data_IF_207338581906
#
_entry.id   IF_207338581906
#
_cell.length_a   1.000
_cell.length_b   1.000
_cell.length_c   1.000
_cell.angle_alpha   90.00
_cell.angle_beta   90.00
_cell.angle_gamma   90.00
#
_symmetry.space_group_name_H-M   'P 1'
#
loop_
_entity.id
_entity.type
_entity.pdbx_description
1 polymer ?
#
# COMPACT_ATOMS: atom_id res chain seq x y z
N UNK A 1 -30.03 2.14 -19.59
CA UNK A 1 -30.51 3.12 -18.87
C UNK A 1 -30.14 3.74 -17.79
N UNK A 2 -29.53 4.68 -17.59
CA UNK A 2 -29.27 5.44 -15.95
C UNK A 2 -30.89 5.61 -15.36
N UNK A 3 -31.24 5.56 -14.60
CA UNK A 3 -32.49 6.22 -14.25
C UNK A 3 -32.70 7.50 -13.88
N UNK A 4 -33.57 8.40 -14.47
CA UNK A 4 -33.13 9.81 -14.26
C UNK A 4 -34.30 10.00 -12.83
N UNK A 5 -33.60 10.19 -12.00
CA UNK A 5 -33.69 10.98 -10.57
C UNK A 5 -33.62 12.81 -10.56
N UNK A 6 -34.68 13.06 -10.06
CA UNK A 6 -34.86 14.77 -10.43
C UNK A 6 -33.57 15.58 -9.55
N UNK A 7 -33.47 16.77 -9.96
CA UNK A 7 -32.34 17.21 -9.46
C UNK A 7 -31.29 17.74 -8.06
N UNK A 8 -33.03 17.90 -7.43
CA UNK A 8 -33.39 18.28 -6.23
C UNK A 8 -32.66 16.99 -4.64
N UNK A 9 -32.66 15.99 -5.87
CA UNK A 9 -31.76 14.80 -5.00
C UNK A 9 -30.28 14.56 -5.12
N UNK A 10 -30.37 15.04 -6.07
CA UNK A 10 -28.47 15.07 -6.58
C UNK A 10 -27.90 15.71 -5.68
N UNK A 11 -28.03 16.98 -4.90
CA UNK A 11 -27.22 17.78 -3.90
C UNK A 11 -27.46 16.95 -2.61
N UNK A 12 -28.38 16.79 -2.03
CA UNK A 12 -28.17 15.47 -0.32
C UNK A 12 -27.45 14.19 -0.79
N UNK A 13 -27.13 13.78 -2.24
CA UNK A 13 -26.40 12.49 -2.27
C UNK A 13 -25.04 12.89 -2.89
N UNK A 14 -24.85 13.93 -3.10
CA UNK A 14 -23.48 14.60 -3.10
C UNK A 14 -22.45 14.91 -1.48
N UNK A 15 -23.43 15.39 -0.70
CA UNK A 15 -22.79 15.27 0.55
C UNK A 15 -22.85 13.83 1.27
N UNK A 16 -23.84 13.31 1.56
CA UNK A 16 -23.59 11.56 1.42
C UNK A 16 -22.47 10.72 1.21
N UNK A 17 -22.12 10.42 0.22
CA UNK A 17 -20.58 10.15 -0.42
C UNK A 17 -19.68 10.52 -0.25
N UNK A 18 -19.42 11.81 0.45
CA UNK A 18 -18.26 12.39 0.93
C UNK A 18 -17.91 12.18 2.24
N UNK A 19 -19.06 12.13 2.85
CA UNK A 19 -18.86 11.90 4.20
C UNK A 19 -19.04 10.11 4.95
N UNK A 20 -19.49 9.54 4.30
CA UNK A 20 -19.77 7.94 4.46
C UNK A 20 -18.34 7.44 4.82
N UNK A 21 -17.81 7.71 5.93
CA UNK A 21 -16.96 6.82 6.55
C UNK A 21 -17.91 5.94 7.40
N UNK A 22 -17.49 4.67 7.32
CA UNK A 22 -18.43 3.93 8.43
C UNK A 22 -19.94 3.82 8.42
N UNK A 23 -19.81 2.94 8.52
CA UNK A 23 -22.04 2.47 8.89
C UNK A 23 -22.44 2.87 8.29
N UNK A 24 -23.65 1.93 8.26
CA UNK A 24 -25.14 2.04 7.82
C UNK A 24 -25.80 1.71 6.71
N UNK A 25 -26.93 0.42 5.85
CA UNK A 25 -26.87 0.08 5.19
C UNK A 25 -28.32 0.90 4.84
N UNK A 26 -28.20 1.54 3.93
CA UNK A 26 -29.71 1.97 2.97
C UNK A 26 -29.31 1.49 1.80
N UNK A 27 -30.88 0.39 1.77
CA UNK A 27 -30.76 -0.08 0.25
C UNK A 27 -31.21 0.77 -0.41
N UNK A 28 -30.73 0.52 -1.83
CA UNK A 28 -31.11 0.90 -3.35
C UNK A 28 -32.46 0.36 -3.54
N UNK A 29 -33.35 -0.03 -4.30
CA UNK A 29 -34.17 -1.04 -4.21
C UNK A 29 -34.25 -0.95 -5.77
N UNK A 30 -33.57 -2.37 -5.84
CA UNK A 30 -34.07 -3.04 -7.58
C UNK A 30 -32.63 -4.04 -7.64
N UNK A 31 -31.29 -3.97 -7.05
CA UNK A 31 -30.32 -5.19 -7.09
C UNK A 31 -30.82 -6.29 -6.14
N UNK A 32 -31.27 -7.15 -6.83
CA UNK A 32 -30.99 -8.83 -6.76
C UNK A 32 -29.72 -8.86 -5.87
N UNK A 33 -29.17 -9.42 -4.75
CA UNK A 33 -28.13 -9.26 -4.17
C UNK A 33 -27.02 -10.91 -4.80
N UNK A 34 -26.01 -10.54 -6.00
CA UNK A 34 -25.13 -11.30 -6.19
C UNK A 34 -23.97 -10.82 -5.42
N UNK A 35 -23.70 -9.76 -3.97
CA UNK A 35 -23.08 -9.36 -3.93
C UNK A 35 -21.94 -10.53 -2.38
N UNK A 36 -22.72 -11.75 -2.78
CA UNK A 36 -22.95 -12.29 -1.38
C UNK A 36 -21.57 -13.56 -1.61
N UNK A 37 -21.15 -14.06 -3.12
CA UNK A 37 -20.58 -15.19 -3.72
C UNK A 37 -19.15 -14.38 -4.07
N UNK A 38 -19.43 -12.88 -4.55
CA UNK A 38 -18.20 -12.47 -5.14
C UNK A 38 -16.71 -11.89 -4.43
N UNK A 39 -16.93 -12.12 -2.92
CA UNK A 39 -15.66 -11.64 -1.66
C UNK A 39 -15.08 -12.41 -1.81
N UNK A 40 -14.73 -13.93 -2.17
CA UNK A 40 -13.72 -14.90 -2.01
C UNK A 40 -12.44 -14.50 -2.81
N UNK A 41 -12.72 -13.88 -4.32
CA UNK A 41 -11.00 -14.17 -4.80
C UNK A 41 -10.49 -12.99 -4.87
N UNK A 42 -11.71 -11.47 -4.88
CA UNK A 42 -10.72 -10.25 -4.79
C UNK A 42 -10.19 -10.17 -3.14
N UNK A 43 -10.48 -11.13 -2.14
CA UNK A 43 -10.04 -11.00 -1.34
C UNK A 43 -8.70 -11.48 -0.73
N UNK A 44 -8.10 -12.64 -2.03
CA UNK A 44 -6.70 -13.18 -1.96
C UNK A 44 -5.76 -12.23 -1.69
N UNK A 45 -5.88 -11.35 -3.38
CA UNK A 45 -5.17 -10.81 -3.72
C UNK A 45 -4.73 -9.55 -2.59
N UNK A 46 -5.59 -9.12 -2.04
CA UNK A 46 -4.72 -8.41 -0.45
C UNK A 46 -4.95 -8.56 0.37
N UNK A 47 -5.03 -9.80 0.46
CA UNK A 47 -4.41 -10.69 1.95
C UNK A 47 -3.07 -10.76 1.84
N UNK A 48 -2.22 -11.12 0.72
CA UNK A 48 -0.94 -11.60 0.37
C UNK A 48 0.21 -10.58 1.07
N UNK A 49 -0.30 -9.04 0.76
CA UNK A 49 0.78 -7.78 0.81
C UNK A 49 0.40 -7.52 2.32
N UNK A 50 -0.91 -7.90 3.01
CA UNK A 50 -1.07 -7.60 4.63
C UNK A 50 -0.19 -8.31 5.56
N UNK A 51 -0.20 -9.52 5.09
CA UNK A 51 0.60 -10.51 5.67
C UNK A 51 2.48 -10.59 5.65
N UNK A 52 2.53 -9.15 4.61
CA UNK A 52 4.18 -9.13 4.60
C UNK A 52 4.05 -8.00 5.53
N UNK A 53 3.40 -7.01 5.46
CA UNK A 53 3.77 -5.28 6.00
C UNK A 53 3.52 -5.53 7.59
N UNK A 54 2.74 -6.26 7.86
CA UNK A 54 2.49 -6.50 9.50
C UNK A 54 3.92 -7.04 10.12
N UNK A 55 4.99 -8.09 10.08
CA UNK A 55 5.74 -8.49 10.38
C UNK A 55 6.64 -7.82 9.84
N UNK A 56 7.57 -7.29 8.81
CA UNK A 56 8.17 -6.28 8.49
C UNK A 56 8.14 -5.48 9.03
N UNK A 57 6.88 -4.26 9.63
CA UNK A 57 7.11 -3.01 10.56
C UNK A 57 7.12 -3.33 11.53
N UNK A 58 6.27 -4.12 12.42
CA UNK A 58 6.21 -4.69 13.68
C UNK A 58 8.61 -5.06 14.05
N UNK A 59 8.52 -6.32 13.60
CA UNK A 59 9.72 -6.87 13.43
C UNK A 59 10.72 -5.60 13.42
N UNK A 60 10.55 -4.79 12.44
CA UNK A 60 11.75 -4.10 12.39
C UNK A 60 11.77 -3.25 13.42
N UNK A 61 10.82 -2.39 13.82
CA UNK A 61 10.47 -1.70 14.76
C UNK A 61 11.29 -2.18 16.15
N UNK A 62 10.74 -3.42 16.96
CA UNK A 62 11.25 -3.96 17.70
C UNK A 62 13.03 -4.35 17.82
N UNK A 63 12.92 -4.90 16.82
CA UNK A 63 14.73 -4.83 16.02
C UNK A 63 15.57 -4.13 16.20
N UNK A 64 14.96 -2.82 16.02
CA UNK A 64 15.62 -1.15 16.01
C UNK A 64 16.00 -0.82 17.40
N UNK A 65 15.18 -1.59 18.70
CA UNK A 65 14.85 -0.96 19.92
C UNK A 65 16.26 -2.21 20.54
N UNK A 66 15.79 -3.38 20.10
CA UNK A 66 16.81 -4.03 20.60
C UNK A 66 18.51 -4.07 19.95
N UNK A 67 18.17 -3.57 18.33
CA UNK A 67 19.99 -3.15 18.22
C UNK A 67 20.16 -2.14 19.08
N UNK A 68 20.10 -1.35 19.63
CA UNK A 68 19.94 0.10 19.76
C UNK A 68 20.24 -0.19 21.31
N UNK A 69 19.63 -1.08 22.29
CA UNK A 69 19.98 -1.72 23.59
C UNK A 69 21.28 -2.81 23.44
N UNK A 70 21.45 -3.58 22.50
CA UNK A 70 22.15 -5.13 22.68
C UNK A 70 23.80 -4.30 22.51
N UNK A 71 23.85 -3.24 21.81
CA UNK A 71 25.53 -2.98 21.10
C UNK A 71 25.63 -1.27 21.61
N UNK A 72 24.68 -1.02 22.48
CA UNK A 72 24.95 0.17 23.53
C UNK A 72 25.03 1.29 22.61
N UNK A 73 24.08 1.57 21.93
CA UNK A 73 24.61 2.43 20.79
C UNK A 73 24.61 3.89 21.42
N UNK A 74 25.41 4.56 21.52
CA UNK A 74 25.17 6.26 22.19
C UNK A 74 25.64 7.01 21.47
N UNK A 75 25.21 8.17 21.48
CA UNK A 75 25.34 9.71 20.90
C UNK A 75 25.40 9.30 19.28
N UNK A 76 26.32 9.65 18.99
CA UNK A 76 26.64 9.25 17.18
C UNK A 76 26.82 7.85 16.83
N UNK A 77 26.22 7.04 17.56
CA UNK A 77 26.57 5.50 16.57
C UNK A 77 25.31 5.66 16.68
N UNK A 78 24.08 5.99 17.33
CA UNK A 78 22.98 6.16 17.09
C UNK A 78 22.38 6.43 15.58
N UNK A 79 22.71 7.67 15.42
CA UNK A 79 22.81 8.51 14.30
C UNK A 79 23.27 7.70 13.14
N UNK A 80 24.78 7.04 12.98
CA UNK A 80 25.25 6.32 12.28
C UNK A 80 24.63 5.35 12.01
N UNK A 81 23.81 3.94 12.81
CA UNK A 81 23.07 3.19 12.67
C UNK A 81 21.80 3.52 11.95
N UNK A 82 21.29 4.58 11.95
CA UNK A 82 19.88 5.08 11.47
C UNK A 82 20.71 5.28 9.81
N UNK A 83 21.57 5.89 9.30
CA UNK A 83 22.27 6.35 8.27
C UNK A 83 22.59 4.77 7.74
N UNK A 84 22.86 3.69 8.19
CA UNK A 84 22.63 2.51 7.42
C UNK A 84 21.74 1.83 7.18
N UNK A 85 20.69 2.01 8.16
CA UNK A 85 19.66 1.42 7.61
C UNK A 85 18.89 2.19 6.34
N UNK A 86 19.26 3.35 6.35
CA UNK A 86 18.69 4.06 5.69
C UNK A 86 19.21 4.20 4.13
N UNK A 87 20.64 3.57 4.01
CA UNK A 87 21.56 3.00 2.49
C UNK A 87 20.71 2.19 2.22
N UNK A 88 20.57 0.60 3.34
CA UNK A 88 20.19 -0.36 2.77
C UNK A 88 18.73 -0.10 2.53
N UNK A 89 18.26 0.46 2.91
CA UNK A 89 16.65 0.45 2.44
C UNK A 89 16.32 1.28 1.22
N UNK A 90 17.36 2.42 1.14
CA UNK A 90 17.37 3.19 -0.33
C UNK A 90 18.25 2.02 -1.27
N UNK A 91 18.92 1.37 -1.39
CA UNK A 91 19.49 0.26 -2.48
C UNK A 91 18.65 -1.04 -2.45
N UNK A 92 17.73 -1.43 -1.52
CA UNK A 92 16.74 -2.28 -1.85
C UNK A 92 15.33 -1.89 -2.31
N UNK A 93 15.33 -0.04 -2.51
CA UNK A 93 14.51 0.34 -3.31
C UNK A 93 14.47 0.46 -4.73
N UNK A 94 15.87 0.14 -5.23
CA UNK A 94 15.88 -0.07 -6.83
C UNK A 94 14.97 -1.13 -7.19
N UNK A 95 14.59 -1.99 -5.99
CA UNK A 95 14.16 -3.31 -6.71
C UNK A 95 12.35 -3.16 -7.67
N UNK A 96 12.54 -1.57 -7.55
CA UNK A 96 11.31 -0.81 -8.84
C UNK A 96 11.58 -0.49 -9.86
N UNK A 97 13.23 -1.18 -10.30
CA UNK A 97 13.43 -1.14 -11.93
C UNK A 97 12.76 -2.45 -12.25
N UNK A 98 13.12 -3.44 -11.57
CA UNK A 98 12.55 -5.25 -12.11
C UNK A 98 11.48 -4.50 -11.95
N UNK A 99 10.12 -4.65 -13.13
CA UNK A 99 8.79 -4.88 -12.94
C UNK A 99 8.20 -5.63 -14.00
N UNK A 100 7.18 -6.08 -13.45
CA UNK A 100 6.54 -7.61 -14.15
C UNK A 100 5.54 -7.02 -15.54
N UNK A 101 5.76 -7.73 -16.81
CA UNK A 101 5.16 -7.48 -17.89
C UNK A 101 3.55 -7.11 -17.41
N UNK A 102 2.88 -6.62 -17.94
CA UNK A 102 1.31 -6.67 -18.25
C UNK A 102 0.67 -8.00 -18.66
N UNK A 103 -0.04 -8.69 -17.62
CA UNK A 103 -1.35 -9.24 -18.33
C UNK A 103 -2.00 -9.17 -19.92
N UNK A 104 -2.43 -9.24 -21.08
CA UNK A 104 -2.64 -8.90 -21.90
C UNK A 104 -4.33 -8.82 -21.82
N UNK A 105 -4.46 -7.79 -21.98
CA UNK A 105 -6.37 -7.41 -21.76
C UNK A 105 -6.48 -7.18 -23.10
N UNK A 106 -7.85 -7.75 -23.37
CA UNK A 106 -8.16 -7.86 -24.62
C UNK A 106 -9.33 -6.39 -24.93
N UNK A 107 -8.37 -5.39 -26.08
CA UNK A 107 -9.22 -3.92 -26.07
C UNK A 107 -8.32 -2.75 -25.58
N UNK A 108 -7.32 -3.14 -24.44
CA UNK A 108 -6.80 -2.55 -23.70
C UNK A 108 -5.42 -2.24 -24.02
N UNK A 109 -4.69 -3.61 -23.59
CA UNK A 109 -3.32 -4.02 -23.82
C UNK A 109 -3.22 -4.29 -25.20
N UNK A 110 -3.55 -5.31 -25.09
CA UNK A 110 -3.80 -5.98 -27.02
C UNK A 110 -4.68 -5.73 -27.19
N UNK A 111 -4.96 -6.20 -28.81
CA UNK A 111 -5.96 -6.32 -29.77
C UNK A 111 -6.39 -7.17 -29.60
N UNK A 112 -7.48 -7.81 -29.98
CA UNK A 112 -8.46 -9.08 -29.97
C UNK A 112 -7.39 -10.39 -31.14
N UNK A 113 -6.82 -9.57 -31.94
CA UNK A 113 -6.43 -10.18 -33.01
C UNK A 113 -4.74 -10.34 -32.15
N UNK A 114 -4.50 -10.69 -31.22
CA UNK A 114 -3.13 -10.46 -30.85
C UNK A 114 -1.83 -9.31 -30.64
N UNK A 115 -2.10 -8.17 -31.55
CA UNK A 115 -1.57 -7.03 -31.59
C UNK A 115 -1.44 -6.19 -30.54
N UNK A 116 0.10 -5.70 -30.15
CA UNK A 116 0.05 -4.91 -29.05
C UNK A 116 -0.50 -3.79 -29.32
N UNK A 117 -0.99 -3.01 -28.73
CA UNK A 117 -1.58 -1.51 -28.42
C UNK A 117 -1.24 -0.51 -28.11
N UNK A 118 -1.09 0.72 -29.22
CA UNK A 118 -0.66 1.70 -28.28
C UNK A 118 -1.46 2.29 -27.23
N UNK A 119 -1.02 3.33 -26.46
CA UNK A 119 -1.01 3.58 -25.10
C UNK A 119 -2.65 4.51 -25.19
N UNK A 120 -3.84 4.85 -24.82
CA UNK A 120 -4.81 5.29 -25.21
C UNK A 120 -6.14 4.91 -26.42
N UNK A 121 -5.92 3.65 -27.31
CA UNK A 121 -6.42 2.72 -27.94
C UNK A 121 -7.29 1.97 -27.33
N UNK A 122 -8.55 2.41 -26.29
CA UNK A 122 -9.48 1.79 -25.65
C UNK A 122 -10.68 1.31 -26.91
N UNK A 123 -11.01 -0.19 -27.47
CA UNK A 123 -12.06 -0.43 -28.22
C UNK A 123 -12.10 -1.71 -27.59
N UNK A 124 -13.11 -2.02 -26.86
CA UNK A 124 -13.40 -3.30 -26.09
C UNK A 124 -14.23 -3.95 -27.43
N UNK A 125 -14.72 -3.21 -28.29
CA UNK A 125 -15.32 -4.32 -29.31
C UNK A 125 -14.92 -4.26 -30.51
N UNK A 126 -15.21 -5.55 -31.01
CA UNK A 126 -14.44 -6.34 -31.84
C UNK A 126 -15.57 -7.17 -32.78
N UNK A 127 -15.25 -7.45 -33.92
CA UNK A 127 -16.65 -8.56 -35.01
C UNK A 127 -16.21 -9.91 -34.15
N UNK A 128 -15.73 -10.18 -33.15
CA UNK A 128 -16.21 -11.57 -32.42
C UNK A 128 -17.12 -11.40 -31.39
N UNK A 129 -17.07 -10.47 -30.88
CA UNK A 129 -17.91 -9.76 -29.62
C UNK A 129 -19.32 -9.00 -30.33
N UNK A 130 -19.24 -8.72 -31.03
CA UNK A 130 -20.33 -7.66 -31.87
C UNK A 130 -21.91 -8.32 -31.46
N UNK A 131 -21.95 -9.57 -31.76
CA UNK A 131 -23.41 -10.31 -31.85
C UNK A 131 -23.74 -10.06 -30.33
N UNK A 132 -23.25 -9.70 -29.09
CA UNK A 132 -23.76 -9.86 -27.68
C UNK A 132 -23.98 -8.44 -27.29
N UNK A 133 -23.95 -7.60 -28.16
CA UNK A 133 -24.32 -6.38 -27.77
C UNK A 133 -23.77 -5.57 -26.06
N UNK A 134 -22.52 -5.99 -25.60
CA UNK A 134 -22.00 -5.86 -24.91
C UNK A 134 -21.83 -4.84 -24.23
N UNK A 135 -21.79 -4.28 -22.60
CA UNK A 135 -22.01 -3.04 -21.79
C UNK A 135 -21.07 -2.67 -21.32
N UNK A 136 -20.58 -2.05 -21.41
CA UNK A 136 -19.12 -1.20 -20.61
C UNK A 136 -19.06 -1.18 -19.27
N UNK A 137 -20.36 -1.29 -18.89
CA UNK A 137 -20.43 -0.65 -16.92
C UNK A 137 -20.44 -2.31 -16.63
N UNK A 138 -20.84 -3.21 -16.70
CA UNK A 138 -20.57 -4.42 -16.39
C UNK A 138 -19.01 -5.50 -16.57
N UNK A 139 -18.11 -5.02 -15.14
CA UNK A 139 -16.93 -5.58 -15.64
C UNK A 139 -17.06 -7.10 -15.16
N UNK A 140 -16.49 -7.91 -15.55
CA UNK A 140 -16.63 -9.11 -14.98
C UNK A 140 -15.51 -10.12 -15.50
N UNK A 141 -14.02 -9.71 -14.81
CA UNK A 141 -12.28 -10.14 -16.05
C UNK A 141 -12.97 -12.04 -15.99
N UNK A 142 -12.31 -12.81 -17.22
CA UNK A 142 -12.68 -13.44 -17.39
C UNK A 142 -10.89 -14.01 -18.03
N UNK A 143 -10.41 -15.38 -17.60
CA UNK A 143 -9.25 -15.42 -18.36
C UNK A 143 -9.13 -16.50 -19.49
N UNK A 144 -9.13 -16.77 -21.00
CA UNK A 144 -9.20 -17.06 -22.08
C UNK A 144 -8.26 -18.68 -21.99
N UNK A 145 -8.30 -19.28 -22.33
CA UNK A 145 -7.39 -20.12 -22.55
C UNK A 145 -5.72 -19.83 -23.30
N UNK A 146 -6.04 -18.89 -24.24
CA UNK A 146 -4.78 -17.82 -24.94
C UNK A 146 -3.84 -17.11 -23.65
N UNK A 147 -4.49 -16.99 -21.90
CA UNK A 147 -3.41 -16.28 -21.29
C UNK A 147 -3.83 -14.59 -21.63
N UNK A 148 -5.02 -14.28 -22.02
CA UNK A 148 -5.70 -12.81 -22.44
C UNK A 148 -6.41 -12.76 -21.52
N UNK A 149 -6.62 -12.06 -20.50
CA UNK A 149 -7.59 -11.32 -19.70
C UNK A 149 -9.11 -10.30 -20.44
N UNK A 150 -10.19 -11.30 -20.71
CA UNK A 150 -11.25 -10.34 -21.24
C UNK A 150 -11.71 -9.35 -20.46
N UNK A 151 -13.05 -8.36 -20.30
CA UNK A 151 -13.18 -7.57 -19.69
C UNK A 151 -14.42 -8.12 -19.17
N UNK A 152 -15.68 -9.40 -20.27
CA UNK A 152 -16.19 -10.07 -19.51
C UNK A 152 -16.30 -10.93 -20.33
N UNK A 153 -17.26 -12.22 -20.14
CA UNK A 153 -17.73 -13.22 -20.64
C UNK A 153 -18.23 -12.81 -22.05
N UNK A 154 -19.20 -11.71 -22.35
CA UNK A 154 -19.88 -11.09 -23.50
C UNK A 154 -18.31 -10.65 -24.03
N UNK A 155 -17.28 -9.85 -23.79
CA UNK A 155 -16.27 -9.30 -24.59
C UNK A 155 -15.66 -10.88 -24.84
N UNK A 156 -15.66 -11.72 -24.35
CA UNK A 156 -15.11 -12.60 -24.35
C UNK A 156 -16.01 -13.54 -25.88
N UNK A 157 -16.93 -13.07 -26.19
CA UNK A 157 -17.85 -13.90 -26.95
C UNK A 157 -18.17 -14.95 -26.96
N UNK A 158 -18.46 -15.31 -25.47
CA UNK A 158 -18.71 -16.56 -24.55
C UNK A 158 -20.43 -17.21 -24.80
N UNK A 159 -20.65 -18.23 -25.26
CA UNK A 159 -22.29 -18.07 -25.40
C UNK A 159 -23.25 -18.43 -23.72
N UNK A 160 -22.15 -19.70 -23.15
CA UNK A 160 -22.83 -20.10 -22.60
C UNK A 160 -21.57 -20.36 -21.08
N UNK A 161 -21.88 -20.71 -20.12
CA UNK A 161 -21.25 -20.69 -18.38
C UNK A 161 -21.57 -22.01 -18.08
N UNK A 162 -20.64 -22.89 -17.46
CA UNK A 162 -20.76 -24.51 -17.14
C UNK A 162 -20.00 -23.94 -15.71
N UNK A 163 -20.72 -24.60 -14.86
CA UNK A 163 -19.99 -24.69 -13.43
C UNK A 163 -18.82 -25.57 -13.60
N UNK A 164 -17.42 -25.41 -13.14
CA UNK A 164 -16.47 -26.50 -12.88
C UNK A 164 -16.34 -27.17 -11.71
N UNK A 165 -15.96 -28.26 -11.46
CA UNK A 165 -15.82 -28.75 -10.26
C UNK A 165 -15.26 -28.54 -8.89
N UNK A 166 -14.61 -27.73 -8.87
CA UNK A 166 -14.52 -26.24 -7.97
C UNK A 166 -15.61 -25.33 -7.88
N UNK A 167 -16.49 -24.94 -8.26
CA UNK A 167 -17.37 -24.25 -8.00
C UNK A 167 -17.31 -22.90 -8.78
N UNK A 168 -15.88 -22.80 -9.91
CA UNK A 168 -15.67 -21.46 -10.53
C UNK A 168 -16.77 -21.69 -11.88
N UNK A 169 -16.46 -20.86 -12.10
CA UNK A 169 -17.20 -20.79 -13.84
C UNK A 169 -16.51 -20.60 -14.43
N UNK A 170 -16.36 -21.45 -16.11
CA UNK A 170 -15.72 -22.11 -16.90
C UNK A 170 -16.87 -21.95 -18.55
N UNK A 171 -16.48 -20.97 -18.99
CA UNK A 171 -16.74 -19.98 -20.03
C UNK A 171 -16.74 -20.99 -21.43
N UNK A 172 -17.56 -21.86 -22.23
CA UNK A 172 -17.24 -22.55 -23.42
C UNK A 172 -17.16 -22.03 -24.78
N UNK A 173 -16.63 -21.84 -25.95
CA UNK A 173 -17.26 -21.73 -27.54
C UNK A 173 -17.15 -20.50 -27.63
N UNK A 174 -15.98 -19.62 -26.84
CA UNK A 174 -15.66 -18.20 -27.22
C UNK A 174 -15.26 -17.78 -28.39
N UNK A 175 -16.32 -17.10 -29.20
CA UNK A 175 -15.74 -16.42 -30.74
C UNK A 175 -14.53 -15.74 -30.61
N UNK A 176 -14.29 -15.16 -29.22
CA UNK A 176 -13.04 -13.99 -29.21
C UNK A 176 -11.42 -14.83 -28.99
N UNK A 177 -11.44 -15.90 -28.29
CA UNK A 177 -10.59 -16.49 -27.95
C UNK A 177 -10.21 -17.27 -29.04
N UNK A 178 -8.97 -17.95 -29.03
CA UNK A 178 -8.34 -18.60 -30.17
C UNK A 178 -8.37 -19.90 -29.69
N UNK A 179 -8.79 -21.01 -30.74
CA UNK A 179 -8.90 -22.48 -30.70
C UNK A 179 -7.22 -23.02 -29.94
N UNK A 180 -7.47 -23.89 -28.62
CA UNK A 180 -5.90 -24.09 -28.36
C UNK A 180 -5.53 -24.96 -29.75
N UNK A 181 -4.20 -25.32 -29.62
CA UNK A 181 -3.68 -26.42 -30.73
C UNK A 181 -4.45 -27.68 -30.45
N UNK A 182 -4.51 -28.09 -29.30
CA UNK A 182 -5.97 -29.08 -29.53
C UNK A 182 -7.28 -28.75 -29.83
N UNK A 183 -7.80 -29.30 -31.13
CA UNK A 183 -9.07 -29.15 -31.41
C UNK A 183 -10.62 -28.32 -30.66
N UNK A 184 -10.26 -28.05 -29.59
CA UNK A 184 -10.80 -27.80 -28.57
C UNK A 184 -11.33 -26.19 -28.54
N UNK A 185 -12.88 -25.87 -28.44
CA UNK A 185 -12.82 -24.57 -28.48
C UNK A 185 -12.50 -23.83 -27.84
N UNK A 186 -12.62 -22.60 -27.92
CA UNK A 186 -11.91 -21.47 -27.10
C UNK A 186 -12.53 -21.40 -26.04
N UNK A 187 -12.12 -21.19 -24.39
CA UNK A 187 -12.57 -21.41 -23.13
C UNK A 187 -12.05 -20.37 -22.45
N UNK A 188 -13.03 -19.77 -21.57
CA UNK A 188 -12.28 -18.78 -20.23
C UNK A 188 -13.20 -19.33 -19.34
N UNK A 189 -12.25 -19.22 -18.08
CA UNK A 189 -12.33 -19.06 -16.77
C UNK A 189 -12.47 -17.96 -16.00
N UNK A 190 -13.27 -17.72 -15.10
CA UNK A 190 -13.89 -16.62 -14.44
C UNK A 190 -12.78 -15.96 -13.28
N UNK A 191 -12.84 -14.86 -13.56
CA UNK A 191 -11.28 -14.17 -12.62
C UNK A 191 -10.54 -13.34 -13.92
N UNK A 192 -9.19 -13.18 -12.78
CA UNK A 192 -7.94 -12.66 -13.73
C UNK A 192 -6.74 -12.94 -13.72
N UNK A 193 -6.51 -13.25 -15.17
CA UNK A 193 -5.30 -14.24 -15.42
C UNK A 193 -4.24 -14.39 -14.47
N UNK A 194 -3.52 -15.44 -13.98
CA UNK A 194 -2.50 -15.40 -13.60
C UNK A 194 -1.12 -15.06 -14.45
N UNK A 195 -0.86 -13.72 -13.71
CA UNK A 195 0.45 -13.46 -13.80
C UNK A 195 1.64 -13.72 -13.69
N UNK A 196 2.28 -14.88 -14.34
CA UNK A 196 3.52 -15.68 -14.60
C UNK A 196 4.87 -14.87 -14.91
N UNK A 197 5.31 -14.50 -13.66
CA UNK A 197 6.47 -13.47 -13.38
C UNK A 197 6.90 -14.24 -12.53
N UNK A 198 8.08 -14.49 -13.14
CA UNK A 198 9.19 -15.48 -11.99
C UNK A 198 10.48 -14.60 -10.77
N UNK A 199 10.22 -13.11 -11.10
CA UNK A 199 10.48 -12.30 -10.36
C UNK A 199 9.37 -11.85 -9.06
N UNK A 200 8.08 -12.10 -9.25
CA UNK A 200 7.48 -11.61 -8.20
C UNK A 200 8.32 -12.61 -6.60
N UNK A 201 8.63 -13.28 -6.52
CA UNK A 201 8.79 -14.00 -4.86
C UNK A 201 10.45 -12.62 -4.74
N UNK A 202 11.04 -12.42 -5.65
CA UNK A 202 12.51 -11.49 -5.12
C UNK A 202 11.70 -10.57 -4.93
N UNK A 203 10.52 -10.04 -5.90
CA UNK A 203 10.18 -8.40 -5.42
C UNK A 203 9.60 -8.34 -4.04
N UNK A 204 8.69 -9.32 -3.66
CA UNK A 204 8.21 -9.53 -2.60
C UNK A 204 8.89 -9.65 -1.32
N UNK A 205 10.51 -10.33 -1.38
CA UNK A 205 11.39 -10.00 -0.18
C UNK A 205 12.05 -8.86 -0.46
N UNK A 206 11.97 -8.22 -1.44
CA UNK A 206 12.73 -7.44 -1.18
C UNK A 206 12.04 -5.60 -0.76
N UNK A 207 10.34 -5.83 -0.98
CA UNK A 207 9.64 -4.80 -0.50
C UNK A 207 9.70 -5.20 0.95
N UNK A 208 9.43 -6.17 1.15
CA UNK A 208 9.87 -7.04 2.57
C UNK A 208 11.26 -6.03 3.45
N UNK A 209 11.96 -6.08 3.01
CA UNK A 209 13.56 -5.48 3.32
C UNK A 209 13.22 -3.81 3.12
N UNK A 210 13.09 -3.42 2.40
CA UNK A 210 12.49 -2.03 2.91
C UNK A 210 12.08 -1.47 3.63
N UNK A 211 10.66 -2.26 3.72
CA UNK A 211 9.97 -2.09 4.73
C UNK A 211 10.64 -2.23 6.40
N UNK A 212 11.21 -3.84 6.34
CA UNK A 212 12.00 -3.44 7.36
C UNK A 212 12.72 -3.01 8.43
N UNK A 213 13.78 -2.40 6.78
CA UNK A 213 14.75 -1.61 7.29
C UNK A 213 14.50 -0.18 7.48
N UNK A 214 13.16 0.31 6.66
CA UNK A 214 12.67 1.82 7.49
C UNK A 214 12.29 1.69 8.76
N UNK A 215 11.62 0.47 9.34
CA UNK A 215 10.93 0.62 10.61
C UNK A 215 12.13 0.08 11.64
N UNK A 216 13.31 -0.36 10.89
CA UNK A 216 14.63 -0.54 11.91
C UNK A 216 15.07 0.83 12.06
N UNK A 217 15.08 2.07 11.50
CA UNK A 217 15.63 2.58 12.07
C UNK A 217 14.52 4.01 12.77
N UNK A 218 13.39 3.72 13.16
CA UNK A 218 12.24 4.00 13.82
C UNK A 218 12.62 4.59 15.22
N UNK A 219 12.46 3.79 16.06
CA UNK A 219 13.18 3.60 17.32
C UNK A 219 14.51 4.01 17.95
N UNK A 220 15.50 4.08 16.82
CA UNK A 220 17.15 4.86 16.87
C UNK A 220 16.69 6.10 16.39
N UNK A 221 16.03 6.30 15.77
CA UNK A 221 15.89 7.97 15.50
C UNK A 221 15.22 8.63 16.53
N UNK A 222 13.79 7.67 17.06
CA UNK A 222 13.39 8.43 18.37
C UNK A 222 14.49 8.44 19.49
N UNK A 223 14.64 7.88 19.87
CA UNK A 223 16.25 7.17 21.47
C UNK A 223 17.04 8.39 20.81
N UNK A 224 17.68 8.49 19.26
CA UNK A 224 18.22 9.75 19.64
C UNK A 224 17.67 11.33 19.61
N UNK A 225 16.75 11.71 19.26
CA UNK A 225 16.08 12.76 20.05
C UNK A 225 16.10 13.01 21.25
N UNK A 226 15.43 11.75 21.92
CA UNK A 226 15.15 12.10 23.68
C UNK A 226 16.72 12.47 24.13
N UNK A 227 17.83 12.12 23.81
CA UNK A 227 19.05 12.25 23.65
C UNK A 227 19.59 13.32 23.96
N UNK A 228 18.71 14.04 22.71
CA UNK A 228 19.41 15.40 22.27
C UNK A 228 18.80 16.84 22.95
N UNK A 229 17.35 16.19 23.68
CA UNK A 229 17.14 17.32 24.80
C UNK A 229 17.26 17.21 26.00
N UNK A 230 16.63 18.14 26.83
CA UNK A 230 16.88 17.73 28.27
C UNK A 230 15.50 16.82 28.84
N UNK A 231 15.52 16.36 29.73
CA UNK A 231 14.22 16.03 30.25
C UNK A 231 13.09 16.75 30.79
N UNK A 232 13.29 18.02 31.15
CA UNK A 232 11.92 18.73 31.01
C UNK A 232 11.37 18.93 29.51
N UNK A 233 11.80 19.03 28.39
CA UNK A 233 11.17 19.16 27.10
C UNK A 233 10.61 18.09 26.50
N UNK A 234 11.45 16.78 26.68
CA UNK A 234 11.25 15.57 25.95
C UNK A 234 10.21 15.46 25.04
N UNK A 235 9.06 15.63 26.14
CA UNK A 235 7.61 15.67 25.55
C UNK A 235 6.73 16.80 24.65
N UNK A 236 8.00 17.92 25.22
CA UNK A 236 7.52 19.37 23.97
C UNK A 236 8.11 18.45 22.05
N UNK A 237 9.34 18.53 22.55
CA UNK A 237 10.01 17.82 21.37
C UNK A 237 9.53 16.58 20.33
N UNK A 238 8.92 15.99 21.62
CA UNK A 238 8.24 14.69 20.31
C UNK A 238 7.02 15.29 20.21
N UNK A 239 5.97 16.15 20.62
CA UNK A 239 4.65 16.66 20.02
C UNK A 239 5.37 17.61 18.34
N UNK A 240 6.26 18.00 18.57
CA UNK A 240 6.69 18.37 17.61
C UNK A 240 7.18 17.51 16.43
N UNK A 241 7.82 16.54 16.40
CA UNK A 241 8.34 15.63 15.72
C UNK A 241 6.82 14.58 15.42
N UNK A 242 5.82 14.40 16.39
CA UNK A 242 4.80 13.92 15.52
C UNK A 242 3.85 14.94 15.03
N UNK A 243 3.73 16.09 14.92
CA UNK A 243 3.25 17.24 14.23
C UNK A 243 3.53 17.21 12.50
N UNK A 244 5.07 17.04 12.75
CA UNK A 244 6.10 17.25 11.64
C UNK A 244 5.70 15.88 10.53
N UNK A 245 5.96 14.42 11.30
CA UNK A 245 5.38 12.89 10.49
C UNK A 245 4.10 13.52 10.07
N UNK A 246 3.37 14.11 10.92
CA UNK A 246 1.94 13.82 10.60
C UNK A 246 1.17 15.22 9.35
N UNK A 247 1.97 15.98 9.46
CA UNK A 247 1.58 16.98 8.63
C UNK A 247 2.48 17.13 7.37
N UNK A 248 3.68 16.28 7.12
CA UNK A 248 5.00 16.28 5.76
C UNK A 248 4.67 14.83 5.76
N UNK A 249 4.12 13.82 6.26
CA UNK A 249 4.36 12.50 5.82
C UNK A 249 2.74 11.84 5.41
N UNK A 250 2.05 11.70 6.71
CA UNK A 250 0.91 11.29 6.78
C UNK A 250 -0.09 11.68 5.89
N UNK A 251 -0.69 13.02 5.82
CA UNK A 251 -1.16 14.16 4.86
C UNK A 251 -1.28 13.46 3.49
N UNK A 252 0.38 14.52 3.25
CA UNK A 252 0.41 14.47 1.64
C UNK A 252 0.99 12.54 0.65
N UNK A 253 1.33 11.65 2.10
CA UNK A 253 1.85 10.56 1.42
C UNK A 253 0.84 10.11 0.93
N UNK A 254 -0.97 9.94 1.28
CA UNK A 254 -2.03 9.15 0.27
C UNK A 254 -2.58 9.77 -0.48
N UNK A 255 -2.36 11.40 -0.84
CA UNK A 255 -2.67 11.96 -1.74
C UNK A 255 -1.82 11.83 -3.11
N UNK A 256 -0.46 12.17 -2.80
CA UNK A 256 0.77 11.70 -3.25
C UNK A 256 -0.03 9.92 -4.06
N UNK A 257 0.26 9.16 -3.49
CA UNK A 257 0.01 7.75 -3.80
C UNK A 257 -0.83 7.35 -4.44
N UNK A 258 -1.99 7.93 -4.29
CA UNK A 258 -3.30 8.43 -4.96
C UNK A 258 -3.13 8.91 -6.11
N UNK A 259 -2.64 10.55 -6.37
CA UNK A 259 -2.36 10.70 -7.88
C UNK A 259 -1.34 9.27 -8.74
N UNK A 260 -0.32 8.90 -8.24
CA UNK A 260 0.49 7.97 -8.79
C UNK A 260 -0.21 6.90 -9.63
N UNK A 261 -1.49 6.11 -8.84
CA UNK A 261 -2.26 5.40 -9.11
C UNK A 261 -3.05 5.66 -10.11
N UNK A 262 -3.83 6.54 -9.99
CA UNK A 262 -4.18 7.47 -11.05
C UNK A 262 -3.73 7.68 -12.48
N UNK A 263 -2.67 7.95 -12.23
CA UNK A 263 -2.17 8.05 -13.54
C UNK A 263 -1.50 6.75 -14.12
N UNK A 264 -1.26 5.79 -13.44
CA UNK A 264 -0.87 4.39 -14.13
C UNK A 264 -2.20 3.92 -14.66
N UNK A 265 -3.45 4.24 -13.99
CA UNK A 265 -4.75 3.71 -14.77
C UNK A 265 -5.26 3.32 -15.83
N UNK A 266 -5.32 3.15 -17.10
CA UNK A 266 -5.51 2.33 -18.28
C UNK A 266 -6.69 2.29 -18.56
N UNK A 267 -7.80 1.64 -17.74
CA UNK A 267 -9.47 1.50 -18.07
C UNK A 267 -9.89 1.77 -16.31
N UNK A 268 -10.79 3.43 -16.75
CA UNK A 268 -11.61 3.72 -15.75
C UNK A 268 -12.98 2.78 -15.46
N UNK A 269 -13.39 2.87 -14.60
CA UNK A 269 -14.65 2.44 -14.43
C UNK A 269 -15.55 4.16 -14.48
N UNK A 270 -16.69 3.66 -15.41
CA UNK A 270 -17.51 5.10 -15.72
C UNK A 270 -18.80 4.08 -14.66
N UNK A 271 -19.49 4.63 -14.38
CA UNK A 271 -20.73 4.56 -13.56
C UNK A 271 -21.65 6.11 -13.42
N UNK A 272 -22.58 6.26 -14.24
CA UNK A 272 -23.54 7.47 -14.72
C UNK A 272 -22.20 8.51 -15.46
N UNK A 273 -21.54 8.60 -15.83
CA UNK A 273 -20.70 9.71 -16.12
C UNK A 273 -19.68 10.22 -14.42
N UNK A 274 -19.66 9.56 -13.80
CA UNK A 274 -18.93 9.78 -12.68
C UNK A 274 -17.67 8.46 -13.16
N UNK A 275 -16.08 9.21 -12.83
CA UNK A 275 -14.96 8.05 -12.79
C UNK A 275 -15.25 7.82 -11.39
N UNK A 276 -15.03 6.37 -11.13
CA UNK A 276 -14.77 5.06 -10.33
C UNK A 276 -13.52 5.03 -10.42
N UNK A 277 -13.68 3.42 -9.73
CA UNK A 277 -12.40 2.73 -9.08
C UNK A 277 -11.36 2.59 -10.83
N UNK A 278 -9.90 2.16 -10.85
CA UNK A 278 -9.47 1.57 -12.52
C UNK A 278 -9.40 0.44 -12.12
N UNK A 279 -10.11 -0.48 -13.24
CA UNK A 279 -10.44 -1.88 -13.15
C UNK A 279 -8.86 -2.27 -14.31
N UNK A 280 -8.24 -1.71 -14.74
CA UNK A 280 -6.46 -2.40 -15.27
C UNK A 280 -5.90 -1.38 -15.35
N UNK A 281 -4.24 -1.44 -14.58
CA UNK A 281 -3.49 -0.30 -14.18
C UNK A 281 -2.27 -1.32 -15.21
N UNK A 282 -1.30 0.03 -15.42
CA UNK A 282 -0.15 -0.24 -16.40
C UNK A 282 1.08 -0.36 -15.40
N UNK A 283 1.38 -1.84 -15.28
CA UNK A 283 2.57 -1.80 -14.40
C UNK A 283 3.48 -1.54 -14.30
N UNK A 284 4.21 -1.20 -15.27
CA UNK A 284 5.44 -0.74 -15.78
C UNK A 284 5.46 1.31 -15.13
N UNK A 285 4.23 1.27 -15.64
CA UNK A 285 3.94 2.47 -15.08
C UNK A 285 4.13 3.28 -13.73
N UNK A 286 3.28 2.15 -13.38
CA UNK A 286 3.35 1.77 -11.89
C UNK A 286 4.07 1.85 -10.91
N UNK A 287 5.75 1.32 -11.60
CA UNK A 287 6.58 0.95 -10.77
C UNK A 287 7.56 1.86 -11.32
N UNK A 288 7.85 2.88 -12.26
CA UNK A 288 8.24 4.07 -12.67
C UNK A 288 7.97 4.98 -11.43
N UNK A 289 6.97 5.15 -11.37
CA UNK A 289 6.23 6.46 -10.67
C UNK A 289 6.67 6.07 -8.81
N UNK A 290 6.57 4.78 -8.80
CA UNK A 290 6.87 4.26 -7.48
C UNK A 290 8.19 4.82 -6.79
N UNK A 291 9.01 3.99 -7.98
CA UNK A 291 10.64 3.95 -7.85
C UNK A 291 11.03 5.35 -7.94
N UNK A 292 10.21 6.93 -8.97
CA UNK A 292 10.65 7.80 -8.88
C UNK A 292 10.35 9.02 -7.30
N UNK A 293 9.19 8.78 -7.07
CA UNK A 293 8.73 9.64 -5.76
C UNK A 293 9.53 8.40 -4.63
N UNK A 294 9.46 6.93 -4.54
CA UNK A 294 10.22 6.31 -3.68
C UNK A 294 11.43 6.69 -3.72
N UNK A 295 12.40 6.78 -4.12
CA UNK A 295 13.82 7.19 -4.57
C UNK A 295 13.54 8.78 -3.62
N UNK A 296 13.06 9.85 -4.38
CA UNK A 296 12.90 10.97 -3.75
C UNK A 296 13.15 11.11 -2.42
N UNK A 297 12.03 10.59 -1.77
CA UNK A 297 11.52 10.90 -0.06
C UNK A 297 13.01 9.75 0.73
N UNK A 298 13.20 9.01 -0.10
CA UNK A 298 15.15 7.64 0.69
C UNK A 298 15.85 8.92 0.27
N UNK A 299 16.32 9.33 -0.77
CA UNK A 299 17.29 10.28 -0.53
C UNK A 299 17.73 11.31 0.05
N UNK A 300 16.32 11.96 0.19
CA UNK A 300 15.75 13.04 1.14
C UNK A 300 16.20 12.61 2.45
N UNK A 301 15.30 11.17 2.81
CA UNK A 301 16.00 11.11 4.56
C UNK A 301 17.26 10.75 4.55
N UNK A 302 18.26 10.48 3.72
CA UNK A 302 19.20 9.71 3.94
C UNK A 302 20.04 11.15 4.21
N UNK A 303 19.95 12.12 3.00
CA UNK A 303 20.58 13.86 3.36
C UNK A 303 20.36 13.66 4.61
N UNK A 304 18.96 14.11 5.08
CA UNK A 304 18.77 14.64 6.64
C UNK A 304 19.80 14.02 7.70
N UNK A 305 19.59 11.97 7.60
CA UNK A 305 20.16 11.55 8.42
C UNK A 305 22.13 12.02 8.36
N UNK A 306 22.56 12.10 7.32
CA UNK A 306 23.88 11.88 7.14
C UNK A 306 23.89 13.76 7.58
N UNK A 307 23.38 15.13 7.65
CA UNK A 307 23.12 16.42 8.14
C UNK A 307 23.03 16.16 9.14
N UNK A 308 22.51 15.58 9.95
CA UNK A 308 22.24 14.83 11.21
C UNK A 308 23.76 14.66 12.14
N UNK A 309 24.21 13.12 11.42
CA UNK A 309 25.38 13.07 11.88
C UNK A 309 26.98 14.01 11.45
N UNK A 310 26.43 14.69 10.84
CA UNK A 310 27.44 15.82 10.82
C UNK A 310 27.28 17.07 11.58
N UNK A 311 26.11 17.37 11.69
CA UNK A 311 26.02 18.43 13.23
C UNK A 311 25.65 17.96 14.53
N UNK A 312 26.11 16.71 14.59
CA UNK A 312 25.74 15.82 15.63
C UNK A 312 27.09 15.99 16.41
N UNK A 313 26.83 17.24 17.57
CA UNK A 313 28.06 17.53 18.35
C UNK A 313 27.60 16.48 19.92
N UNK A 314 28.80 15.51 19.81
CA UNK A 314 28.47 14.63 21.23
C UNK A 314 28.56 15.85 22.41
N UNK A 315 28.46 15.71 23.42
CA UNK A 315 28.50 16.50 24.78
C UNK A 315 29.68 15.79 25.17
N UNK A 316 31.00 16.72 24.65
CA UNK A 316 32.03 16.26 25.19
C UNK A 316 32.39 15.81 26.94
N UNK A 317 32.37 14.61 26.78
CA UNK A 317 32.70 14.65 28.53
C UNK A 317 33.69 15.09 29.15
N UNK A 318 33.85 15.54 30.05
CA UNK A 318 34.62 16.27 31.04
C UNK A 318 35.88 15.79 31.19
N UNK A 319 37.09 15.52 30.69
CA UNK A 319 38.07 15.58 31.50
C UNK A 319 38.44 16.88 32.12
N UNK A 320 38.44 16.70 33.32
CA UNK A 320 39.24 16.88 34.08
C UNK A 320 38.73 16.45 35.87
N UNK A 321 40.20 15.59 36.21
CA UNK A 321 40.24 14.89 37.89
C UNK A 321 40.42 16.01 38.79
N UNK A 322 39.68 16.43 39.47
CA UNK A 322 40.02 16.99 40.96
C UNK A 322 39.17 16.51 41.99
N UNK A 323 39.16 15.89 42.62
CA UNK A 323 38.40 15.49 44.47
C UNK A 323 37.96 16.54 45.13
N UNK A 324 36.95 16.87 45.55
CA UNK A 324 36.07 17.11 46.66
C UNK A 324 35.21 15.91 47.46
N UNK A 325 36.16 15.42 48.50
CA UNK A 325 35.07 14.65 49.35
C UNK A 325 33.61 14.47 49.38
N UNK A 326 33.06 13.54 49.70
CA UNK A 326 32.27 13.16 50.53
C UNK A 326 31.47 13.68 52.05
N UNK A 327 30.29 13.49 52.35
CA UNK A 327 30.15 11.70 52.79
C UNK A 327 28.44 11.48 52.32
N UNK A 328 28.40 10.23 52.00
CA UNK A 328 27.02 9.27 52.30
C UNK A 328 26.70 8.99 53.53
N UNK A 329 25.14 8.91 53.45
CA UNK A 329 24.63 8.16 54.53
C UNK A 329 23.42 7.49 53.89
N UNK A 330 23.49 6.24 54.05
CA UNK A 330 22.51 5.27 53.97
C UNK A 330 21.56 5.50 54.90
N UNK A 331 20.50 4.88 54.74
CA UNK A 331 19.72 4.02 55.48
C UNK A 331 18.11 4.23 54.93
N UNK A 332 17.41 2.87 55.40
CA UNK A 332 16.22 2.52 54.99
C UNK A 332 15.63 2.72 56.34
N UNK A 333 14.05 2.51 55.80
CA UNK A 333 13.28 1.98 57.03
C UNK A 333 12.62 3.31 57.83
N UNK A 334 10.98 2.89 57.98
CA UNK A 334 10.26 3.20 58.89
C UNK A 334 9.16 4.40 58.80
N UNK A 335 7.76 3.93 58.83
CA UNK A 335 6.55 4.94 59.29
C UNK A 335 6.35 4.64 60.82
N UNK A 336 6.17 5.54 61.70
CA UNK A 336 4.76 5.03 62.39
C UNK A 336 4.56 6.83 62.49
N UNK A 337 3.34 6.53 62.68
CA UNK A 337 2.04 7.26 63.33
C UNK A 337 1.77 8.66 63.61
N UNK A 338 1.05 9.19 63.51
CA UNK A 338 0.05 10.65 64.29
C UNK A 338 0.19 10.40 65.83
N UNK A 339 0.29 12.09 66.76
CA UNK A 339 -1.32 12.59 66.27
C UNK A 339 -1.45 13.89 66.58
N UNK A 340 -2.17 14.66 65.92
CA UNK A 340 -2.95 16.08 66.78
C UNK A 340 -2.63 17.37 66.69
N UNK A 341 -3.64 17.77 65.74
CA UNK A 341 -4.03 19.70 66.74
C UNK A 341 -3.64 20.33 66.48
N UNK A 342 -4.64 21.41 65.76
CA UNK A 342 -5.18 22.35 65.77
C UNK A 342 -4.43 23.65 65.42
N UNK A 343 -5.66 24.59 64.78
CA UNK A 343 -6.57 25.33 64.70
C UNK A 343 -6.70 26.33 63.33
N UNK A 344 -7.92 26.40 63.13
CA UNK A 344 -8.55 27.63 62.86
C UNK A 344 -7.82 28.56 61.96
N UNK A 345 -9.27 28.49 61.01
CA UNK A 345 -10.04 29.25 60.64
C UNK A 345 -10.87 29.11 59.19
#
# INVERSE_FOLDING_TARGET
>A
MCPATPASHQTQSRLACRLGGAQGDQSCPGLRPQTLHRGSAQAAAGSSARYLVVPAGGGGTLLGGYFVNRFKLRGSGTVRFCLLCTLISLLSFLVFLTHCPNVPVAGVTAGYGGSLLPRGHLNLTAACNAVCHCRPEHYSPVCGSDGTQYFSPCHAGCPAAETGPGGQKVYRGCSCVPPSVSVEPGHATEGKCPSACPSKPLLLALVFLVILFTFLSSIPALTATLRCVCDQQRSFALGIQWILVRTLGSIPGPIAFGWVIDRACLLWQDQCGQQGSCFVYQNAAMSQYMLIAGLTYKVLGFLFFAAACFLYKSPSGSSDGTEASLPSHSSASESPTEPQQQSNL
#
